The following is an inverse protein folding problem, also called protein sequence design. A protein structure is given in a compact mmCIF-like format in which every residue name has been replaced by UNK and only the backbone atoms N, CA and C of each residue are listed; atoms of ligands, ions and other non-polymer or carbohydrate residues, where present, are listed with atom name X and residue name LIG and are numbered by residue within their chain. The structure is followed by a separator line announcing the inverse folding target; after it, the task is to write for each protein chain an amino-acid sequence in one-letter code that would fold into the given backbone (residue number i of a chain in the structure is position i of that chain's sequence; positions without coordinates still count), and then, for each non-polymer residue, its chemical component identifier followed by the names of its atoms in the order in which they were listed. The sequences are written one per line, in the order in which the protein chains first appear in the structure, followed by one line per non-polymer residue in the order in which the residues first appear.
data_IF_819042907373
#
_entry.id   IF_819042907373
#
_cell.length_a   1.000
_cell.length_b   1.000
_cell.length_c   1.000
_cell.angle_alpha   90.00
_cell.angle_beta   90.00
_cell.angle_gamma   90.00
#
_symmetry.space_group_name_H-M   'P 1'
#
loop_
_entity.id
_entity.type
_entity.pdbx_description
1 polymer ?
#
# COMPACT_ATOMS: atom_id res chain seq x y z
N UNK A 1 -6.02 8.32 14.78
CA UNK A 1 -5.88 9.73 14.69
C UNK A 1 -7.09 10.04 13.84
N UNK A 2 -8.55 9.71 14.05
CA UNK A 2 -9.75 10.14 13.45
C UNK A 2 -9.92 11.94 13.37
N UNK A 3 -9.61 12.81 12.21
CA UNK A 3 -9.53 13.97 11.70
C UNK A 3 -10.59 13.96 11.63
N UNK A 4 -11.28 15.79 11.28
CA UNK A 4 -12.10 15.92 10.61
C UNK A 4 -12.37 16.48 9.29
N UNK A 5 -12.76 15.55 8.84
CA UNK A 5 -12.90 15.85 7.39
C UNK A 5 -14.13 17.18 6.77
N UNK A 6 -13.25 18.18 5.85
CA UNK A 6 -13.93 19.10 5.83
C UNK A 6 -14.88 18.83 4.27
N UNK A 7 -15.96 19.86 4.39
CA UNK A 7 -16.58 19.60 3.62
C UNK A 7 -16.53 19.69 2.24
N UNK A 8 -16.92 18.84 1.20
CA UNK A 8 -16.15 18.66 -0.52
C UNK A 8 -15.25 17.85 -0.46
N UNK A 9 -14.36 17.68 0.32
CA UNK A 9 -13.61 16.45 0.27
C UNK A 9 -13.61 15.17 0.13
N UNK A 10 -13.15 13.96 -0.76
CA UNK A 10 -13.46 12.58 -0.91
C UNK A 10 -13.35 12.02 0.39
N UNK A 11 -14.45 11.35 0.64
CA UNK A 11 -14.23 10.01 1.67
C UNK A 11 -13.88 8.78 0.83
N UNK A 12 -12.50 8.52 0.78
CA UNK A 12 -12.07 6.57 0.49
C UNK A 12 -11.51 6.07 1.80
N UNK A 13 -12.24 5.15 1.16
CA UNK A 13 -12.07 3.25 2.51
C UNK A 13 -11.15 2.83 1.67
N UNK A 14 -10.45 2.07 2.25
CA UNK A 14 -9.44 0.93 2.00
C UNK A 14 -10.20 -0.58 1.78
N UNK A 15 -9.80 -1.15 0.75
CA UNK A 15 -10.82 -2.66 0.11
C UNK A 15 -9.64 -3.34 0.52
N UNK A 16 -8.70 -3.22 1.30
CA UNK A 16 -7.84 -4.70 1.39
C UNK A 16 -7.20 -4.43 3.27
N UNK A 17 -6.88 -5.24 3.64
CA UNK A 17 -6.33 -5.17 4.94
C UNK A 17 -4.95 -3.97 4.82
N UNK A 18 -4.57 -3.38 6.01
CA UNK A 18 -3.59 -2.69 5.85
C UNK A 18 -2.20 -3.09 5.70
N UNK A 19 -2.02 -4.18 6.15
CA UNK A 19 -0.73 -4.84 5.98
C UNK A 19 -0.20 -5.55 4.71
N UNK A 20 -1.37 -5.59 3.66
CA UNK A 20 -0.62 -5.81 2.54
C UNK A 20 0.40 -4.71 1.47
N UNK A 21 0.89 -5.56 1.43
CA UNK A 21 2.06 -4.63 0.66
C UNK A 21 1.66 -3.86 -1.03
N UNK A 22 2.56 -3.40 -1.75
CA UNK A 22 2.21 -2.46 -2.59
C UNK A 22 1.96 -3.72 -4.04
N UNK A 23 2.64 -4.53 -4.13
CA UNK A 23 2.48 -5.07 -5.51
C UNK A 23 1.22 -6.06 -5.04
N UNK A 24 0.86 -6.27 -4.31
CA UNK A 24 0.06 -7.08 -4.35
C UNK A 24 -1.69 -6.48 -3.91
N UNK A 25 -1.56 -5.30 -3.67
CA UNK A 25 -2.56 -3.89 -3.33
C UNK A 25 -2.79 -3.82 -4.84
N UNK A 26 -1.33 -3.31 -5.95
CA UNK A 26 -1.86 -2.97 -7.19
C UNK A 26 -2.05 -4.11 -7.83
N UNK A 27 -2.14 -5.10 -7.93
CA UNK A 27 -1.97 -6.73 -8.71
C UNK A 27 -3.76 -7.23 -8.63
N UNK A 28 -4.23 -6.79 -7.35
CA UNK A 28 -5.41 -6.80 -6.95
C UNK A 28 -6.72 -5.71 -7.68
N UNK A 29 -5.91 -4.94 -7.37
CA UNK A 29 -6.72 -3.38 -8.05
C UNK A 29 -7.42 -3.57 -9.28
N UNK A 30 -6.09 -4.22 -10.21
CA UNK A 30 -6.29 -4.41 -11.46
C UNK A 30 -6.92 -5.02 -11.88
N UNK A 31 -7.00 -6.11 -11.30
CA UNK A 31 -7.33 -8.03 -11.66
C UNK A 31 -9.09 -7.80 -11.27
N UNK A 32 -9.26 -7.20 -10.30
CA UNK A 32 -10.82 -7.27 -9.40
C UNK A 32 -11.30 -5.81 -10.02
N UNK A 33 -11.08 -4.88 -9.78
CA UNK A 33 -11.51 -3.97 -9.92
C UNK A 33 -11.22 -2.58 -11.11
N UNK A 34 -10.62 -3.43 -12.24
CA UNK A 34 -9.52 -2.52 -12.99
C UNK A 34 -9.21 -1.33 -13.24
N UNK A 35 -8.70 -0.69 -12.06
CA UNK A 35 -7.72 0.52 -11.69
C UNK A 35 -6.61 0.62 -11.20
N UNK A 36 -5.67 1.15 -11.15
CA UNK A 36 -4.28 1.05 -10.40
C UNK A 36 -4.56 2.42 -9.66
N UNK A 37 -3.96 2.16 -8.20
CA UNK A 37 -4.16 2.99 -7.23
C UNK A 37 -3.03 4.30 -7.07
N UNK A 38 -3.10 5.52 -7.10
CA UNK A 38 -2.27 6.50 -7.26
C UNK A 38 -1.96 7.04 -5.86
N UNK A 39 -2.91 6.66 -4.90
CA UNK A 39 -2.74 7.08 -3.51
C UNK A 39 -1.11 7.72 -2.99
N UNK A 40 -0.75 8.73 -1.97
CA UNK A 40 0.18 8.89 -1.47
C UNK A 40 0.90 7.88 -0.68
N UNK A 41 0.06 6.86 -0.32
CA UNK A 41 0.83 5.29 0.49
C UNK A 41 1.35 4.74 -1.37
N UNK A 42 0.71 4.67 -2.50
CA UNK A 42 1.06 4.00 -3.26
C UNK A 42 2.67 4.65 -3.75
N UNK A 43 2.49 6.12 -3.77
CA UNK A 43 3.38 6.43 -4.77
C UNK A 43 4.91 6.78 -3.38
N UNK A 44 4.61 6.75 -2.43
CA UNK A 44 5.94 6.69 -1.59
C UNK A 44 6.47 4.75 -1.71
N UNK A 45 5.36 3.79 -1.64
CA UNK A 45 5.90 2.45 -1.25
C UNK A 45 6.43 2.13 -3.04
N UNK A 46 6.24 2.38 -4.31
CA UNK A 46 6.60 2.10 -5.23
C UNK A 46 7.94 2.45 -5.79
N UNK A 47 8.50 3.39 -4.85
CA UNK A 47 9.90 4.10 -4.58
C UNK A 47 10.82 3.40 -3.99
N UNK A 48 10.06 2.24 -3.48
CA UNK A 48 10.68 1.22 -2.48
C UNK A 48 11.65 0.51 -3.33
N UNK A 49 12.68 0.79 -3.63
CA UNK A 49 13.53 -0.39 -4.17
C UNK A 49 12.90 -1.86 -4.11
N UNK A 50 12.68 -2.49 -5.09
CA UNK A 50 12.38 -4.03 -5.50
C UNK A 50 13.79 -4.40 -5.26
N UNK A 51 14.67 -4.30 -3.86
CA UNK A 51 15.89 -4.70 -4.16
C UNK A 51 16.34 -6.39 -3.40
N UNK A 52 14.96 -7.09 -3.06
CA UNK A 52 15.14 -8.27 -2.46
C UNK A 52 14.58 -9.08 -3.47
N UNK A 53 14.15 -9.10 -4.90
CA UNK A 53 13.63 -9.67 -5.50
C UNK A 53 15.24 -10.49 -6.61
N UNK A 54 16.13 -10.42 -6.15
CA UNK A 54 16.94 -11.65 -6.93
C UNK A 54 17.41 -12.79 -6.26
N UNK A 55 16.79 -13.47 -6.20
CA UNK A 55 17.34 -15.24 -6.18
C UNK A 55 17.77 -15.56 -7.43
N UNK A 56 18.81 -15.62 -8.08
CA UNK A 56 18.90 -16.00 -9.48
C UNK A 56 18.80 -17.44 -9.40
N UNK A 57 17.70 -17.34 -10.67
CA UNK A 57 17.66 -19.16 -11.27
C UNK A 57 18.88 -18.78 -11.76
N UNK A 58 20.20 -19.55 -11.18
CA UNK A 58 21.25 -20.01 -12.06
C UNK A 58 20.64 -21.57 -13.03
N UNK A 59 20.22 -21.05 -14.08
CA UNK A 59 20.63 -22.57 -14.78
C UNK A 59 22.25 -22.75 -15.22
N UNK A 60 22.09 -24.44 -15.37
CA UNK A 60 23.11 -24.84 -15.67
C UNK A 60 22.43 -26.26 -16.08
N UNK A 61 22.49 -26.78 -17.70
CA UNK A 61 22.54 -27.82 -18.19
C UNK A 61 21.12 -28.32 -18.76
N UNK A 62 21.57 -29.11 -20.04
CA UNK A 62 21.48 -29.01 -21.58
C UNK A 62 20.72 -29.96 -22.37
N UNK A 63 20.56 -29.77 -23.60
CA UNK A 63 20.50 -30.67 -24.60
C UNK A 63 19.18 -30.85 -24.89
N UNK A 64 18.02 -30.35 -25.92
CA UNK A 64 18.30 -30.77 -27.53
C UNK A 64 17.76 -30.28 -28.24
N UNK A 65 17.70 -30.89 -29.46
CA UNK A 65 17.21 -29.50 -30.89
C UNK A 65 15.84 -30.19 -31.23
N UNK A 66 15.22 -29.65 -31.56
CA UNK A 66 14.29 -29.18 -33.16
C UNK A 66 14.32 -28.15 -33.84
N UNK A 67 14.42 -27.94 -35.02
CA UNK A 67 14.40 -26.76 -35.84
C UNK A 67 12.85 -26.39 -36.89
N UNK A 68 12.71 -25.72 -37.63
CA UNK A 68 11.37 -25.68 -38.57
C UNK A 68 10.50 -24.09 -37.81
N UNK A 69 9.91 -23.55 -38.61
CA UNK A 69 9.97 -23.31 -40.06
C UNK A 69 9.25 -21.72 -40.37
N UNK A 70 10.11 -20.80 -41.32
CA UNK A 70 9.69 -19.37 -41.37
C UNK A 70 8.63 -19.16 -41.25
N UNK A 71 7.94 -18.05 -40.37
CA UNK A 71 6.88 -17.14 -41.22
C UNK A 71 7.21 -15.48 -40.30
N UNK A 72 7.45 -14.75 -41.52
CA UNK A 72 7.59 -13.08 -41.45
C UNK A 72 6.17 -12.47 -41.36
N UNK A 73 5.75 -11.59 -39.71
CA UNK A 73 5.15 -10.54 -40.12
C UNK A 73 5.64 -9.63 -38.90
N UNK A 74 6.35 -8.63 -39.72
CA UNK A 74 6.94 -7.65 -38.82
C UNK A 74 5.40 -7.11 -38.60
N UNK A 75 5.18 -6.56 -37.54
CA UNK A 75 4.30 -5.44 -36.93
C UNK A 75 4.82 -4.88 -35.91
N UNK A 76 6.01 -4.14 -35.68
CA UNK A 76 7.02 -3.58 -35.08
C UNK A 76 5.60 -2.59 -34.21
N UNK A 77 4.95 -2.58 -32.94
CA UNK A 77 4.27 -1.39 -32.70
C UNK A 77 5.27 -0.46 -31.98
N UNK A 78 5.44 0.66 -32.53
CA UNK A 78 6.24 2.06 -31.92
C UNK A 78 5.62 2.15 -30.64
N UNK A 79 6.52 2.24 -29.62
CA UNK A 79 6.00 3.06 -28.19
C UNK A 79 6.61 4.52 -28.40
N UNK A 80 5.83 5.48 -28.61
CA UNK A 80 5.99 7.16 -29.03
C UNK A 80 6.65 7.37 -27.44
N UNK A 81 8.18 7.71 -27.20
CA UNK A 81 8.76 7.93 -26.35
C UNK A 81 8.56 9.55 -26.24
N UNK A 82 7.27 10.23 -25.73
CA UNK A 82 7.39 11.84 -26.38
C UNK A 82 6.02 12.16 -24.99
N UNK A 83 5.54 11.30 -24.07
CA UNK A 83 4.23 11.37 -23.24
C UNK A 83 4.79 12.25 -21.83
N UNK A 84 6.60 11.71 -21.71
CA UNK A 84 7.33 11.45 -20.22
C UNK A 84 7.56 13.08 -19.58
N UNK A 85 7.00 14.13 -20.53
CA UNK A 85 7.43 15.30 -20.14
C UNK A 85 6.32 16.80 -19.80
N UNK A 86 5.49 15.78 -18.93
CA UNK A 86 4.55 16.82 -18.39
C UNK A 86 3.97 16.51 -16.52
N UNK A 87 4.64 16.27 -15.76
CA UNK A 87 4.52 16.68 -14.61
C UNK A 87 5.34 17.03 -13.23
N UNK A 88 7.08 17.26 -14.21
CA UNK A 88 8.15 17.85 -13.35
C UNK A 88 7.61 19.18 -12.93
N UNK A 89 6.77 19.55 -12.41
CA UNK A 89 6.83 20.92 -11.56
C UNK A 89 6.03 20.97 -10.19
N UNK A 90 6.31 20.22 -9.47
CA UNK A 90 6.26 20.58 -7.98
C UNK A 90 7.05 20.68 -6.95
N UNK A 91 7.52 21.26 -6.20
CA UNK A 91 8.86 22.13 -5.96
C UNK A 91 8.10 21.48 -4.60
N UNK A 92 9.03 20.50 -4.49
CA UNK A 92 8.71 19.88 -3.07
C UNK A 92 9.52 20.53 -2.25
N UNK A 93 9.35 21.01 -1.63
CA UNK A 93 10.30 22.22 -0.33
C UNK A 93 10.92 20.66 0.59
N UNK A 94 11.69 21.03 0.59
CA UNK A 94 13.09 19.96 1.80
C UNK A 94 12.91 20.38 3.34
N UNK A 95 11.55 20.28 3.99
CA UNK A 95 11.29 20.91 5.40
C UNK A 95 10.54 19.76 5.82
N UNK A 96 10.46 18.42 6.09
CA UNK A 96 10.73 18.05 7.46
C UNK A 96 10.74 16.44 7.63
N UNK A 97 11.74 15.99 8.57
CA UNK A 97 11.84 14.51 9.06
C UNK A 97 10.96 13.96 9.75
N UNK A 98 9.54 14.22 9.53
CA UNK A 98 8.37 13.64 10.46
C UNK A 98 7.64 13.26 9.18
N UNK A 99 8.21 12.59 7.77
CA UNK A 99 7.84 12.66 6.63
C UNK A 99 6.50 11.60 6.41
N UNK A 100 6.14 10.38 7.47
CA UNK A 100 4.71 9.87 7.71
C UNK A 100 4.35 9.59 8.93
N UNK A 101 3.04 10.66 9.20
CA UNK A 101 2.23 10.65 10.34
C UNK A 101 1.25 9.79 10.39
N UNK A 102 0.93 8.55 9.10
CA UNK A 102 0.76 7.67 9.28
C UNK A 102 1.27 6.00 9.85
N UNK A 103 2.58 5.97 10.08
CA UNK A 103 3.10 4.84 10.76
C UNK A 103 3.04 4.84 12.00
N UNK A 104 2.80 5.91 13.04
CA UNK A 104 2.05 5.56 13.80
C UNK A 104 0.66 5.59 14.23
N UNK A 105 -0.04 5.51 13.09
CA UNK A 105 -1.27 4.73 12.86
C UNK A 105 -1.26 3.18 13.23
N UNK A 106 -0.45 2.41 12.34
CA UNK A 106 0.05 1.16 12.38
C UNK A 106 0.59 0.52 14.09
N UNK A 107 1.07 1.54 14.36
CA UNK A 107 2.26 0.87 15.61
C UNK A 107 0.79 0.86 16.94
N UNK A 108 -0.25 2.05 16.99
CA UNK A 108 -1.40 2.17 18.20
C UNK A 108 -2.15 1.23 17.44
N UNK A 109 -2.75 1.09 16.65
CA UNK A 109 -4.46 0.73 16.11
C UNK A 109 -4.32 -0.62 15.27
N UNK A 110 -3.25 -1.53 15.10
CA UNK A 110 -2.98 -2.79 14.72
C UNK A 110 -3.43 -3.86 16.05
N UNK A 111 -3.97 -4.90 15.55
CA UNK A 111 -4.03 -6.06 16.53
C UNK A 111 -2.93 -6.64 16.79
N UNK A 112 -2.38 -6.80 17.82
CA UNK A 112 -1.08 -7.78 18.41
C UNK A 112 -1.04 -8.70 18.13
N UNK A 113 -2.55 -9.43 17.83
CA UNK A 113 -2.58 -10.88 17.64
C UNK A 113 -1.80 -11.42 16.49
N UNK A 114 -0.98 -12.38 15.86
CA UNK A 114 -0.25 -12.57 14.88
C UNK A 114 -1.41 -13.43 13.92
N UNK A 115 -1.16 -12.98 12.65
CA UNK A 115 -2.46 -13.21 11.81
C UNK A 115 -3.69 -13.12 11.62
N UNK A 116 -3.92 -11.58 12.66
CA UNK A 116 -5.02 -11.12 12.94
C UNK A 116 -5.44 -9.71 11.61
N UNK A 117 -4.70 -8.93 11.37
CA UNK A 117 -4.76 -8.04 10.58
C UNK A 117 -5.79 -7.03 10.57
N UNK A 118 -6.00 -6.89 11.85
CA UNK A 118 -7.54 -6.60 12.27
C UNK A 118 -6.69 -4.70 12.93
N UNK A 119 -7.71 -4.25 12.70
CA UNK A 119 -7.56 -2.76 13.17
C UNK A 119 -8.36 -2.60 14.74
N UNK A 120 -8.03 -1.57 15.24
CA UNK A 120 -8.28 -1.71 16.81
C UNK A 120 -8.93 -0.21 16.97
N UNK A 121 -10.43 -0.40 17.40
CA UNK A 121 -11.43 1.27 18.00
C UNK A 121 -11.00 1.42 18.81
N UNK A 122 -11.16 2.38 18.98
CA UNK A 122 -11.98 3.00 20.81
C UNK A 122 -12.82 2.32 21.10
N UNK A 123 -13.75 1.99 22.67
CA UNK A 123 -14.55 1.63 23.03
C UNK A 123 -15.97 2.75 22.92
N UNK A 124 -16.88 2.62 23.46
CA UNK A 124 -18.00 3.74 23.17
C UNK A 124 -17.92 4.49 24.51
N UNK A 125 -17.19 5.58 25.01
CA UNK A 125 -16.85 6.34 25.93
C UNK A 125 -18.34 6.23 27.00
N UNK A 126 -17.91 5.91 27.82
CA UNK A 126 -18.90 5.92 29.48
C UNK A 126 -18.71 7.47 30.20
N UNK A 127 -19.97 7.78 30.13
CA UNK A 127 -19.62 9.03 30.98
C UNK A 127 -19.09 9.95 30.43
N UNK A 128 -19.34 10.51 29.20
CA UNK A 128 -18.61 11.56 28.05
C UNK A 128 -16.98 11.55 28.62
N UNK A 129 -16.22 10.57 28.76
CA UNK A 129 -15.41 10.12 28.87
C UNK A 129 -14.58 9.22 27.44
N UNK A 130 -13.57 9.42 26.85
CA UNK A 130 -12.93 8.95 25.73
C UNK A 130 -12.31 7.50 26.24
N UNK A 131 -12.71 6.50 26.31
CA UNK A 131 -12.50 4.92 26.42
C UNK A 131 -10.98 4.69 26.09
N UNK A 132 -9.98 4.43 27.26
CA UNK A 132 -9.06 3.90 27.15
C UNK A 132 -8.29 2.63 26.53
N UNK A 133 -9.60 1.92 25.90
CA UNK A 133 -9.90 0.57 25.41
C UNK A 133 -9.88 0.61 23.99
N UNK A 134 -9.29 -0.13 23.05
CA UNK A 134 -9.65 -0.77 21.41
C UNK A 134 -9.76 -2.01 21.87
N UNK A 135 -10.49 -2.13 20.55
CA UNK A 135 -11.51 -3.69 20.35
C UNK A 135 -10.86 -3.51 18.72
N UNK A 136 -10.30 -5.03 18.82
CA UNK A 136 -10.09 -5.30 17.13
C UNK A 136 -11.69 -5.39 16.62
N UNK A 137 -11.65 -4.82 15.26
CA UNK A 137 -12.44 -5.24 14.28
C UNK A 137 -12.84 -6.74 14.13
N UNK A 138 -11.83 -7.59 13.98
CA UNK A 138 -11.22 -8.70 13.36
C UNK A 138 -11.85 -10.18 14.43
N UNK A 139 -10.65 -10.11 15.48
CA UNK A 139 -10.87 -11.19 16.35
C UNK A 139 -11.77 -10.69 17.69
N UNK A 140 -11.76 -9.35 17.60
CA UNK A 140 -12.58 -9.01 19.10
C UNK A 140 -12.14 -9.15 20.12
N UNK A 141 -10.12 -8.83 19.72
CA UNK A 141 -9.38 -8.63 21.20
C UNK A 141 -9.23 -7.09 21.66
N UNK A 142 -9.43 -6.90 23.09
CA UNK A 142 -9.47 -5.45 23.55
C UNK A 142 -7.53 -5.31 23.79
N UNK A 143 -7.13 -4.25 23.75
CA UNK A 143 -5.59 -3.66 24.01
C UNK A 143 -6.18 -2.46 25.18
N UNK A 144 -5.50 -1.93 26.19
CA UNK A 144 -5.38 -1.06 26.42
C UNK A 144 -4.10 0.66 25.32
N UNK A 145 -5.18 1.61 25.64
CA UNK A 145 -4.51 2.63 24.46
C UNK A 145 -3.32 3.28 25.35
N UNK A 146 -2.17 3.47 25.25
CA UNK A 146 -0.87 3.27 25.58
C UNK A 146 -0.39 5.04 25.39
N UNK A 147 -0.98 5.90 24.34
CA UNK A 147 -0.71 6.61 23.84
C UNK A 147 -1.99 7.90 24.33
N UNK A 148 -2.62 7.44 25.67
CA UNK A 148 -3.38 8.56 26.27
C UNK A 148 -2.55 9.08 27.25
N UNK A 149 -1.60 9.75 26.72
CA UNK A 149 -1.19 10.96 27.24
C UNK A 149 -0.09 11.94 26.51
N UNK A 150 -0.38 13.39 25.90
CA UNK A 150 0.42 13.58 25.28
C UNK A 150 -0.63 15.20 24.75
#
# INVERSE_FOLDING_TARGET
MIHDVPQGREICLSYFPVNWDFATRQKRLAEDYGFTCGCDRCQVEATWSDADDIHNDNDDDDDNLDIGDEDENENEMMIDQECVEAMTETTLDNTDSNNFPHAYFFLRYMCNRENCCGTLAPLPPSDRNPSNLLECNVCGNIKKDEFVDG
#
